data_IF_094585722167
#
_entry.id   IF_094585722167
#
_cell.length_a   1.000
_cell.length_b   1.000
_cell.length_c   1.000
_cell.angle_alpha   90.00
_cell.angle_beta   90.00
_cell.angle_gamma   90.00
#
_symmetry.space_group_name_H-M   'P 1'
#
loop_
_entity.id
_entity.type
_entity.pdbx_description
1 polymer ?
#
# COMPACT_ATOMS: atom_id res chain seq x y z
N UNK A 1 16.64 32.68 42.58
CA UNK A 1 16.81 33.65 41.23
C UNK A 1 17.08 32.00 40.24
N UNK A 2 15.57 32.20 39.05
CA UNK A 2 15.74 30.95 38.42
C UNK A 2 16.29 31.18 36.97
N UNK A 3 16.92 30.31 36.46
CA UNK A 3 17.30 29.89 35.21
C UNK A 3 17.97 28.47 34.56
N UNK A 4 16.91 27.85 34.02
CA UNK A 4 16.06 27.76 32.88
C UNK A 4 17.28 26.48 32.48
N UNK A 5 15.79 25.27 32.67
CA UNK A 5 16.21 23.59 31.72
C UNK A 5 16.59 24.13 29.84
N UNK A 6 17.32 24.62 29.15
CA UNK A 6 17.10 24.31 28.02
C UNK A 6 16.77 23.27 27.71
N UNK A 7 15.30 23.10 27.32
CA UNK A 7 15.15 21.96 26.28
C UNK A 7 15.88 21.77 25.60
N UNK A 8 16.68 20.66 24.63
CA UNK A 8 16.72 20.61 23.72
C UNK A 8 15.56 20.13 23.01
N UNK A 9 15.01 21.18 21.73
CA UNK A 9 14.29 20.77 20.96
C UNK A 9 14.44 19.57 20.10
N UNK A 10 13.68 18.18 20.79
CA UNK A 10 14.15 17.51 19.72
C UNK A 10 13.02 17.56 18.67
N UNK A 11 13.88 18.02 17.44
CA UNK A 11 12.81 18.32 16.11
C UNK A 11 12.41 16.55 15.97
N UNK A 12 11.43 16.56 15.78
CA UNK A 12 10.77 15.09 15.46
C UNK A 12 11.85 14.87 14.48
N UNK A 13 12.34 14.05 14.31
CA UNK A 13 12.92 12.83 12.75
C UNK A 13 11.66 12.68 11.85
N UNK A 14 11.21 13.42 10.65
CA UNK A 14 10.57 13.45 9.81
C UNK A 14 10.88 11.87 8.85
N UNK A 15 9.36 11.10 9.13
CA UNK A 15 9.90 9.99 8.38
C UNK A 15 9.71 10.22 7.11
N UNK A 16 10.87 9.55 6.25
CA UNK A 16 11.17 9.41 4.78
C UNK A 16 10.43 8.16 4.00
N UNK A 17 10.45 8.16 2.61
CA UNK A 17 10.39 6.88 2.05
C UNK A 17 11.38 5.83 2.45
N UNK A 18 12.81 6.74 2.42
CA UNK A 18 13.79 5.79 2.53
C UNK A 18 13.98 5.21 3.74
N UNK A 19 13.15 5.53 5.03
CA UNK A 19 12.90 5.41 6.77
C UNK A 19 12.06 3.52 6.56
N UNK A 20 10.93 3.08 5.32
CA UNK A 20 10.27 2.54 5.11
C UNK A 20 10.78 1.34 4.49
N UNK A 21 11.49 1.84 3.70
CA UNK A 21 12.34 0.30 3.26
C UNK A 21 12.58 -0.68 3.46
N UNK A 22 11.97 -2.47 3.40
CA UNK A 22 12.07 -2.89 4.16
C UNK A 22 10.67 -3.36 5.10
N UNK A 23 9.93 -2.45 4.94
CA UNK A 23 9.15 -2.84 6.28
C UNK A 23 7.81 -3.69 6.05
N UNK A 24 7.78 -4.38 4.93
CA UNK A 24 6.65 -5.24 4.63
C UNK A 24 7.31 -6.49 5.23
N UNK A 25 8.70 -6.84 5.52
CA UNK A 25 9.63 -8.11 5.47
C UNK A 25 9.21 -7.75 7.45
N UNK A 26 9.83 -6.99 7.52
CA UNK A 26 10.01 -6.38 9.39
C UNK A 26 9.50 -6.38 10.08
N UNK A 27 8.24 -4.58 9.71
CA UNK A 27 6.96 -4.70 10.03
C UNK A 27 5.90 -4.65 10.07
N UNK A 28 5.48 -5.00 8.94
CA UNK A 28 4.60 -5.17 8.86
C UNK A 28 3.69 -6.47 9.46
N UNK A 29 4.28 -7.76 10.70
CA UNK A 29 4.06 -8.44 11.19
C UNK A 29 3.38 -8.34 12.34
N UNK A 30 4.28 -6.93 13.00
CA UNK A 30 4.35 -6.53 14.36
C UNK A 30 2.97 -5.50 14.29
N UNK A 31 3.04 -4.89 13.22
CA UNK A 31 1.58 -3.75 13.48
C UNK A 31 0.50 -4.17 13.13
N UNK A 32 0.34 -5.32 12.45
CA UNK A 32 -0.65 -6.15 12.09
C UNK A 32 -1.39 -6.90 13.33
N UNK A 33 -0.25 -7.51 14.06
CA UNK A 33 -0.18 -7.90 15.71
C UNK A 33 -1.00 -6.93 16.47
N UNK A 34 -0.49 -5.89 16.40
CA UNK A 34 -0.73 -4.87 17.12
C UNK A 34 -2.33 -4.33 17.15
N UNK A 35 -2.92 -4.22 15.96
CA UNK A 35 -4.24 -3.55 15.13
C UNK A 35 -5.27 -4.36 14.86
N UNK A 36 -4.90 -5.28 14.36
CA UNK A 36 -5.54 -6.51 13.48
C UNK A 36 -5.94 -7.84 13.82
N UNK A 37 -5.19 -8.41 15.04
CA UNK A 37 -4.59 -9.65 15.61
C UNK A 37 -6.09 -10.36 15.90
N UNK A 38 -7.41 -9.82 15.54
CA UNK A 38 -8.77 -10.29 15.58
C UNK A 38 -9.44 -9.96 14.45
N UNK A 39 -9.00 -9.78 13.51
CA UNK A 39 -9.12 -9.97 11.93
C UNK A 39 -9.43 -10.78 11.55
N UNK A 40 -10.07 -11.43 10.27
CA UNK A 40 -10.10 -12.53 9.39
C UNK A 40 -9.31 -12.71 9.11
N UNK A 41 -8.36 -14.11 8.89
CA UNK A 41 -6.98 -13.96 7.86
C UNK A 41 -7.41 -14.37 6.42
N UNK A 42 -6.09 -13.50 5.58
CA UNK A 42 -6.41 -13.50 4.39
C UNK A 42 -6.07 -14.79 3.87
N UNK A 43 -6.77 -15.10 2.88
CA UNK A 43 -7.60 -16.54 2.30
C UNK A 43 -7.47 -16.35 1.02
N UNK A 44 -6.64 -16.44 -0.06
CA UNK A 44 -6.39 -17.01 -1.41
C UNK A 44 -6.06 -17.99 -2.00
N UNK A 45 -6.95 -18.62 -3.03
CA UNK A 45 -6.34 -19.98 -3.70
C UNK A 45 -5.34 -20.26 -4.36
N UNK A 46 -5.28 -21.48 -4.57
CA UNK A 46 -3.56 -22.00 -4.75
C UNK A 46 -3.45 -21.30 -6.19
N UNK A 47 -4.42 -21.47 -7.20
CA UNK A 47 -4.60 -20.92 -8.44
C UNK A 47 -4.21 -19.43 -8.18
N UNK A 48 -5.00 -18.44 -7.62
CA UNK A 48 -4.01 -17.49 -7.71
C UNK A 48 -2.72 -16.82 -8.30
N UNK A 49 -2.61 -15.83 -9.19
CA UNK A 49 -1.57 -16.02 -9.99
C UNK A 49 -0.58 -15.76 -9.51
N UNK A 50 0.94 -16.33 -9.77
CA UNK A 50 2.23 -16.07 -9.01
C UNK A 50 2.63 -14.47 -9.37
N UNK A 51 3.13 -14.08 -8.07
CA UNK A 51 3.67 -12.69 -8.11
C UNK A 51 4.98 -13.27 -8.94
N UNK A 52 6.15 -14.62 -9.31
CA UNK A 52 7.51 -14.64 -9.31
C UNK A 52 7.46 -14.19 -10.66
N UNK A 53 6.58 -14.69 -11.95
CA UNK A 53 7.13 -13.61 -12.91
C UNK A 53 7.27 -12.15 -13.25
N UNK A 54 6.96 -11.22 -12.14
CA UNK A 54 6.31 -10.05 -12.05
C UNK A 54 8.07 -9.60 -10.97
N UNK A 55 8.02 -10.23 -10.17
CA UNK A 55 9.01 -9.74 -9.34
C UNK A 55 10.27 -10.07 -9.92
N UNK A 56 10.90 -10.92 -10.75
CA UNK A 56 11.70 -10.64 -12.12
C UNK A 56 11.95 -9.39 -13.04
N UNK A 57 11.17 -8.58 -12.90
CA UNK A 57 10.69 -7.22 -13.24
C UNK A 57 11.26 -6.17 -13.04
N UNK A 58 11.10 -6.02 -11.66
CA UNK A 58 11.09 -5.26 -10.53
C UNK A 58 12.41 -5.01 -9.80
N UNK A 59 12.71 -3.45 -9.84
CA UNK A 59 14.34 -3.34 -9.11
C UNK A 59 14.27 -4.68 -7.85
N UNK A 60 15.31 -4.73 -7.27
CA UNK A 60 15.68 -5.78 -6.11
C UNK A 60 14.85 -5.28 -4.80
N UNK A 61 14.76 -4.13 -4.32
CA UNK A 61 13.81 -3.69 -3.00
C UNK A 61 12.70 -3.93 -3.13
N UNK A 62 12.01 -3.56 -4.42
CA UNK A 62 10.78 -3.42 -4.63
C UNK A 62 10.39 -4.70 -4.67
N UNK A 63 11.43 -5.80 -5.46
CA UNK A 63 11.18 -7.30 -5.56
C UNK A 63 11.02 -7.71 -4.36
N UNK A 64 11.87 -7.35 -2.78
CA UNK A 64 11.42 -8.01 -1.76
C UNK A 64 10.61 -7.84 -0.82
N UNK A 65 10.01 -6.47 -1.09
CA UNK A 65 8.97 -5.67 -0.77
C UNK A 65 7.36 -6.73 -1.02
N UNK A 66 7.35 -6.97 -2.50
CA UNK A 66 6.32 -8.15 -2.87
C UNK A 66 6.41 -9.15 -2.68
N UNK A 67 7.43 -9.73 -2.40
CA UNK A 67 7.64 -11.56 -2.24
C UNK A 67 7.49 -11.54 -0.77
N UNK A 68 8.07 -10.66 0.25
CA UNK A 68 7.09 -10.66 1.52
C UNK A 68 5.91 -10.63 1.59
N UNK A 69 5.57 -9.70 1.02
CA UNK A 69 4.11 -9.42 0.81
C UNK A 69 3.04 -10.49 0.29
N UNK A 70 3.54 -11.30 -0.75
CA UNK A 70 3.19 -12.61 -1.53
C UNK A 70 3.36 -13.64 -0.08
N UNK A 71 4.86 -13.94 0.40
CA UNK A 71 4.68 -14.78 1.62
C UNK A 71 3.50 -14.74 2.70
N UNK A 72 3.34 -13.29 3.37
CA UNK A 72 2.16 -13.28 3.90
C UNK A 72 1.08 -13.65 3.34
N UNK A 73 0.80 -13.04 2.67
CA UNK A 73 -0.59 -13.26 1.95
C UNK A 73 -1.06 -15.11 1.83
N UNK A 74 -0.13 -15.85 1.07
CA UNK A 74 -0.15 -16.91 0.83
C UNK A 74 0.38 -17.92 2.36
N UNK A 75 0.30 -17.42 3.48
CA UNK A 75 0.59 -18.07 4.86
C UNK A 75 -0.85 -18.83 5.09
N UNK A 76 -2.22 -18.23 4.87
CA UNK A 76 -2.95 -18.22 5.62
C UNK A 76 -3.35 -17.79 6.88
N UNK A 77 -2.22 -16.99 7.19
CA UNK A 77 -2.54 -16.52 8.89
C UNK A 77 -2.37 -14.84 8.99
N UNK A 78 -1.89 -14.40 7.58
CA UNK A 78 -1.88 -12.62 7.76
C UNK A 78 -3.26 -12.20 7.98
N UNK A 79 -3.48 -11.12 8.84
CA UNK A 79 -4.65 -10.79 9.04
C UNK A 79 -5.48 -9.84 8.45
N UNK A 80 -6.52 -9.33 7.48
CA UNK A 80 -6.84 -8.75 6.64
C UNK A 80 -7.27 -7.48 7.22
N UNK A 81 -6.35 -6.41 6.24
CA UNK A 81 -6.29 -5.17 6.59
C UNK A 81 -6.67 -4.23 5.58
N UNK A 82 -6.50 -5.11 4.30
CA UNK A 82 -6.18 -4.00 2.85
C UNK A 82 -7.41 -5.37 2.14
N UNK A 83 -8.40 -5.05 1.10
CA UNK A 83 -9.30 -5.93 0.78
C UNK A 83 -8.41 -7.11 -0.43
N UNK A 84 -7.54 -8.05 -0.05
CA UNK A 84 -7.21 -8.90 -0.17
C UNK A 84 -7.58 -10.32 -0.44
N UNK A 85 -8.19 -10.35 -1.89
CA UNK A 85 -9.71 -11.71 -1.74
C UNK A 85 -8.68 -12.29 -3.71
N UNK A 86 -9.70 -13.66 -3.63
CA UNK A 86 -9.39 -14.21 -5.04
C UNK A 86 -9.57 -13.21 -6.34
N UNK A 87 -10.40 -11.99 -5.86
CA UNK A 87 -10.70 -11.31 -7.04
C UNK A 87 -10.07 -10.31 -7.27
N UNK A 88 -8.79 -9.78 -6.03
CA UNK A 88 -7.84 -8.44 -6.11
C UNK A 88 -6.89 -8.68 -6.24
N UNK A 89 -6.40 -9.82 -5.20
CA UNK A 89 -4.66 -9.74 -5.49
C UNK A 89 -4.22 -10.65 -6.39
N UNK A 90 -3.53 -10.67 -7.01
CA UNK A 90 -2.75 -11.18 -8.29
C UNK A 90 -4.17 -11.34 -9.85
N UNK A 91 -4.62 -10.31 -9.80
CA UNK A 91 -5.88 -9.83 -10.84
C UNK A 91 -5.16 -10.24 -12.07
N UNK A 92 -6.46 -11.11 -13.00
CA UNK A 92 -6.04 -11.72 -14.69
C UNK A 92 -6.91 -10.27 -15.55
N UNK A 93 -6.14 -8.85 -15.47
CA UNK A 93 -6.81 -8.11 -16.46
C UNK A 93 -7.22 -9.11 -17.66
N UNK A 94 -6.44 -9.59 -18.59
CA UNK A 94 -6.55 -9.67 -19.65
C UNK A 94 -7.54 -10.60 -19.16
N UNK A 95 -7.49 -11.67 -18.48
CA UNK A 95 -8.53 -12.84 -18.59
C UNK A 95 -9.82 -12.51 -18.26
N UNK A 96 -10.46 -11.29 -17.69
CA UNK A 96 -11.31 -10.63 -17.36
C UNK A 96 -11.69 -9.29 -18.47
N UNK A 97 -11.00 -9.58 -19.72
CA UNK A 97 -11.33 -8.43 -20.78
C UNK A 97 -11.43 -6.85 -20.35
N UNK A 98 -10.45 -6.58 -18.69
CA UNK A 98 -10.18 -5.39 -18.85
C UNK A 98 -8.81 -4.86 -19.26
N UNK A 99 -8.98 -3.34 -20.06
CA UNK A 99 -7.68 -2.28 -20.23
C UNK A 99 -6.98 -2.09 -19.05
N UNK A 100 -5.92 -1.78 -19.33
CA UNK A 100 -4.82 -1.12 -18.63
C UNK A 100 -4.17 0.20 -18.63
N UNK A 101 -4.69 1.38 -18.90
CA UNK A 101 -4.11 2.54 -19.41
C UNK A 101 -3.43 3.41 -18.14
N UNK A 102 -1.81 3.38 -18.65
CA UNK A 102 -1.14 4.61 -17.91
C UNK A 102 -1.58 5.97 -17.20
N UNK A 103 -1.55 6.59 -16.75
CA UNK A 103 -1.96 8.20 -16.01
C UNK A 103 -2.03 9.00 -17.01
N UNK A 104 -1.51 9.15 -18.21
CA UNK A 104 -1.77 9.56 -19.72
C UNK A 104 -2.48 9.34 -20.44
N UNK A 105 -3.37 8.40 -19.83
CA UNK A 105 -4.86 7.98 -20.50
C UNK A 105 -4.62 7.48 -22.16
N UNK A 106 -3.26 7.19 -22.07
CA UNK A 106 -3.26 6.61 -23.91
C UNK A 106 -2.05 5.91 -23.68
N UNK A 107 -0.86 5.45 -22.84
CA UNK A 107 -0.21 4.13 -22.88
C UNK A 107 -0.63 3.34 -22.30
N UNK A 108 -1.07 2.06 -23.25
CA UNK A 108 -1.84 0.78 -22.97
C UNK A 108 -0.50 -0.24 -22.30
N UNK A 109 -0.69 -0.67 -20.83
CA UNK A 109 0.28 -1.32 -20.25
C UNK A 109 -0.48 -2.90 -20.25
N UNK A 110 -0.01 -4.26 -20.38
CA UNK A 110 -0.65 -5.35 -19.77
C UNK A 110 -0.54 -5.78 -18.34
N UNK A 111 -1.01 -6.69 -17.81
CA UNK A 111 -1.16 -7.80 -16.78
C UNK A 111 1.00 -7.89 -16.61
N UNK A 112 1.76 -8.25 -17.65
CA UNK A 112 2.81 -7.97 -17.56
C UNK A 112 3.72 -6.90 -16.62
N UNK A 113 3.17 -5.80 -16.47
CA UNK A 113 3.83 -4.60 -16.44
C UNK A 113 3.01 -3.96 -15.19
N UNK A 114 1.70 -4.77 -14.58
CA UNK A 114 1.54 -4.67 -12.95
C UNK A 114 1.39 -5.90 -12.42
N UNK A 115 1.02 -5.64 -10.80
CA UNK A 115 0.42 -6.91 -9.99
C UNK A 115 -0.16 -6.53 -9.35
N UNK A 116 -1.75 -6.83 -9.31
CA UNK A 116 -2.48 -6.33 -7.78
C UNK A 116 -2.13 -6.71 -7.04
N UNK A 117 -2.33 -6.09 -5.72
CA UNK A 117 -2.22 -6.61 -4.38
C UNK A 117 -3.20 -6.43 -3.33
N UNK A 118 -4.81 -5.70 -3.60
CA UNK A 118 -5.74 -5.84 -3.14
C UNK A 118 -6.78 -4.31 -3.88
N UNK A 119 -7.74 -4.41 -2.85
CA UNK A 119 -8.63 -3.85 -3.26
C UNK A 119 -9.15 -2.56 -2.27
N UNK A 120 -10.09 -0.93 -3.10
CA UNK A 120 -10.60 -0.31 -2.26
C UNK A 120 -11.46 -0.09 -1.31
N UNK A 121 -12.44 -1.48 -1.76
CA UNK A 121 -13.36 -1.84 -1.13
C UNK A 121 -14.77 -1.57 -2.15
N UNK A 122 -14.64 -0.65 -3.58
CA UNK A 122 -15.31 0.10 -4.08
C UNK A 122 -15.36 -0.33 -5.92
N UNK A 123 -14.09 -1.49 -5.96
CA UNK A 123 -14.11 -2.21 -6.73
C UNK A 123 -12.45 -1.94 -7.78
N UNK A 124 -12.04 -1.09 -7.14
CA UNK A 124 -10.65 -0.43 -8.06
C UNK A 124 -9.45 -1.54 -7.27
N UNK A 125 -8.38 -1.09 -7.87
CA UNK A 125 -7.24 -2.14 -7.84
C UNK A 125 -6.33 -1.63 -7.17
N UNK A 126 -5.43 -1.75 -6.04
CA UNK A 126 -4.49 -0.94 -5.61
C UNK A 126 -3.03 -2.16 -6.55
N UNK A 127 -2.75 -1.35 -7.61
CA UNK A 127 -1.58 -2.23 -8.63
C UNK A 127 0.10 -1.89 -8.14
N UNK A 128 1.02 -2.38 -7.90
CA UNK A 128 2.38 -2.51 -8.02
C UNK A 128 2.89 -2.27 -9.47
N UNK A 129 3.32 -1.21 -10.44
CA UNK A 129 3.98 -0.84 -11.40
C UNK A 129 5.74 -1.63 -11.63
N UNK A 130 5.71 -1.95 -12.88
CA UNK A 130 6.92 -2.85 -12.89
C UNK A 130 8.15 -1.37 -12.27
N UNK A 131 8.45 -0.34 -12.32
CA UNK A 131 8.16 0.73 -11.97
C UNK A 131 9.39 1.13 -10.26
N UNK A 132 8.20 0.21 -9.44
CA UNK A 132 7.79 0.18 -8.18
C UNK A 132 7.20 0.84 -7.48
N UNK A 133 6.56 1.69 -8.11
CA UNK A 133 5.13 2.45 -7.55
C UNK A 133 4.22 1.55 -7.27
N UNK A 134 3.12 1.90 -6.14
CA UNK A 134 1.67 1.43 -6.25
C UNK A 134 0.94 2.67 -6.70
N UNK A 135 -0.07 2.05 -7.59
CA UNK A 135 -1.51 3.54 -8.37
C UNK A 135 -2.54 2.21 -7.90
N UNK A 136 -3.50 3.56 -7.55
CA UNK A 136 -4.92 2.77 -7.97
C UNK A 136 -5.59 2.23 -9.59
N UNK A 137 -5.85 0.90 -9.61
CA UNK A 137 -6.59 1.18 -10.82
C UNK A 137 -8.04 1.76 -10.57
N UNK A 138 -8.70 2.47 -11.58
CA UNK A 138 -10.37 2.45 -12.03
C UNK A 138 -10.74 1.76 -12.39
N UNK A 139 -11.62 1.15 -12.14
CA UNK A 139 -12.53 0.13 -12.57
C UNK A 139 -13.44 0.80 -13.54
N UNK A 140 -13.77 1.80 -14.13
CA UNK A 140 -14.28 2.26 -14.84
C UNK A 140 -14.02 2.91 -15.54
N UNK A 141 -12.74 3.74 -15.61
CA UNK A 141 -12.04 3.81 -16.73
C UNK A 141 -10.55 3.45 -17.01
N UNK A 142 -10.77 1.99 -16.47
CA UNK A 142 -9.38 1.04 -16.55
C UNK A 142 -8.06 1.92 -16.65
N UNK A 143 -7.61 2.93 -15.88
CA UNK A 143 -6.52 3.53 -15.45
C UNK A 143 -6.07 3.46 -13.88
N UNK A 144 -4.61 3.69 -14.45
CA UNK A 144 -4.01 3.54 -12.90
C UNK A 144 -3.55 5.26 -12.95
N UNK A 145 -4.52 5.63 -12.18
CA UNK A 145 -4.69 7.04 -11.38
C UNK A 145 -3.15 7.77 -10.96
N UNK A 146 -2.79 8.72 -11.96
CA UNK A 146 -1.28 9.39 -11.41
C UNK A 146 -1.61 10.37 -10.15
N UNK A 147 -2.51 10.56 -9.43
CA UNK A 147 -3.12 11.25 -8.40
C UNK A 147 -3.08 10.39 -6.94
N UNK A 148 -3.19 9.32 -7.35
CA UNK A 148 -3.01 7.75 -6.22
C UNK A 148 -1.79 6.86 -5.97
N UNK A 149 -0.47 7.62 -6.53
CA UNK A 149 0.70 6.99 -6.35
C UNK A 149 1.50 7.35 -4.80
N UNK A 150 1.91 6.13 -4.93
CA UNK A 150 3.51 5.96 -3.60
C UNK A 150 4.49 5.09 -4.34
N UNK A 151 5.42 5.99 -3.94
CA UNK A 151 6.89 5.78 -4.63
C UNK A 151 6.73 4.22 -4.22
N UNK A 152 6.19 3.44 -3.72
CA UNK A 152 6.98 1.55 -3.31
C UNK A 152 5.70 1.09 -2.13
N UNK A 153 5.77 -0.19 -2.69
CA UNK A 153 5.12 -0.72 -1.98
C UNK A 153 5.31 -0.45 -0.25
N UNK A 154 6.65 -0.66 0.41
CA UNK A 154 6.52 -0.46 1.68
C UNK A 154 6.11 0.83 1.74
N UNK A 155 6.15 1.81 1.36
CA UNK A 155 5.58 3.50 2.15
C UNK A 155 3.91 3.38 1.56
N UNK A 156 3.38 2.17 0.53
CA UNK A 156 2.10 1.96 0.84
C UNK A 156 1.30 1.53 1.68
N UNK A 157 1.99 -0.09 1.89
CA UNK A 157 1.52 -0.72 3.00
C UNK A 157 1.72 -0.23 4.19
N UNK A 158 2.67 0.83 4.62
CA UNK A 158 2.78 1.28 5.92
C UNK A 158 1.91 2.30 6.14
N UNK A 159 1.01 3.27 4.89
CA UNK A 159 0.43 4.44 5.35
C UNK A 159 -1.05 3.43 4.95
N UNK A 160 -1.53 2.53 4.17
CA UNK A 160 -2.81 1.80 4.26
C UNK A 160 -2.89 1.32 5.64
N UNK A 161 -2.08 0.25 5.77
CA UNK A 161 -2.28 0.03 7.38
C UNK A 161 -2.58 1.10 8.47
N UNK A 162 -2.06 2.15 8.45
CA UNK A 162 -2.31 3.45 9.61
C UNK A 162 -3.73 4.02 9.36
N UNK A 163 -3.56 3.99 7.67
CA UNK A 163 -4.96 4.16 7.56
C UNK A 163 -6.14 3.65 8.04
N UNK A 164 -6.34 2.78 8.11
CA UNK A 164 -6.98 1.15 8.34
C UNK A 164 -7.22 1.07 9.97
N UNK A 165 -6.18 1.58 10.54
CA UNK A 165 -5.77 1.43 12.09
C UNK A 165 -6.69 2.84 12.61
N UNK A 166 -6.40 4.08 12.15
CA UNK A 166 -7.40 5.08 12.49
C UNK A 166 -8.83 4.52 12.27
N UNK A 167 -8.99 4.51 11.17
CA UNK A 167 -10.78 4.23 11.09
C UNK A 167 -11.21 3.02 11.38
N UNK A 168 -10.29 1.98 12.02
CA UNK A 168 -11.38 1.26 13.01
C UNK A 168 -10.96 1.65 14.25
N UNK A 169 -10.43 3.21 15.04
CA UNK A 169 -10.21 3.18 16.19
C UNK A 169 -9.10 2.98 16.97
N UNK A 170 -8.31 2.16 16.30
CA UNK A 170 -7.08 1.66 16.61
C UNK A 170 -5.99 2.37 16.87
N UNK A 171 -5.89 3.91 16.47
CA UNK A 171 -5.03 4.84 16.31
C UNK A 171 -5.25 5.97 16.10
N UNK A 172 -5.18 7.08 16.70
CA UNK A 172 -5.36 7.88 16.20
C UNK A 172 -4.64 8.96 15.76
N UNK A 173 -5.36 9.86 14.67
CA UNK A 173 -5.25 10.96 13.43
C UNK A 173 -3.79 11.61 13.99
N UNK A 174 -3.94 11.91 15.23
CA UNK A 174 -2.88 13.07 15.30
C UNK A 174 -1.35 11.80 15.41
N UNK A 175 -1.39 10.92 15.78
CA UNK A 175 0.07 10.11 15.61
C UNK A 175 0.16 9.66 14.66
N UNK A 176 -0.19 10.10 13.40
CA UNK A 176 0.40 9.70 12.24
C UNK A 176 0.36 11.08 10.72
N UNK A 177 -0.71 12.01 11.47
CA UNK A 177 -0.74 13.13 10.02
C UNK A 177 0.33 13.65 9.95
N UNK A 178 1.01 13.94 11.05
CA UNK A 178 2.53 14.59 10.21
C UNK A 178 3.28 13.72 9.80
N UNK A 179 3.86 12.07 10.07
CA UNK A 179 4.10 11.98 8.94
C UNK A 179 3.66 11.62 7.63
N UNK A 180 2.37 11.46 7.30
CA UNK A 180 2.06 10.93 6.00
C UNK A 180 1.96 12.53 5.26
N UNK A 181 2.42 13.68 6.02
CA UNK A 181 2.79 15.04 5.04
C UNK A 181 4.16 14.57 5.05
N UNK A 182 4.39 14.42 5.82
CA UNK A 182 6.28 14.04 5.70
C UNK A 182 6.67 13.48 4.66
N UNK A 183 6.14 11.95 4.25
CA UNK A 183 6.59 10.96 3.35
C UNK A 183 5.32 11.71 1.79
N UNK A 184 4.61 12.86 2.03
CA UNK A 184 4.43 13.51 0.62
C UNK A 184 3.69 12.53 -0.57
N UNK A 185 3.20 11.58 -0.15
CA UNK A 185 2.78 10.14 -1.14
C UNK A 185 1.57 11.15 -1.91
N UNK A 186 1.15 11.32 -2.98
CA UNK A 186 -0.24 11.99 -3.55
C UNK A 186 -1.63 10.71 -3.34
N UNK A 187 -1.13 9.65 -3.37
CA UNK A 187 -2.39 8.86 -3.14
C UNK A 187 -2.68 9.10 -1.19
N UNK A 188 -1.74 9.45 -0.67
CA UNK A 188 -1.94 9.58 0.58
C UNK A 188 -2.50 11.50 1.11
N UNK A 189 -1.96 11.80 0.24
CA UNK A 189 -2.60 13.48 0.56
C UNK A 189 -3.21 14.20 -0.63
N UNK A 190 -4.19 13.22 -1.61
CA UNK A 190 -4.79 14.07 -2.37
C UNK A 190 -5.94 14.40 -1.49
N UNK A 191 -6.18 15.73 -1.44
CA UNK A 191 -7.33 16.59 -1.35
C UNK A 191 -8.57 16.04 -1.02
N UNK A 192 -9.40 15.50 -1.96
CA UNK A 192 -10.27 14.62 -2.11
C UNK A 192 -10.52 12.86 -1.74
N UNK A 193 -9.46 12.32 -2.14
CA UNK A 193 -9.91 10.88 -2.21
C UNK A 193 -8.41 10.34 -1.09
N UNK A 194 -7.51 11.02 -1.02
CA UNK A 194 -5.93 10.94 -0.27
C UNK A 194 -6.45 10.15 1.32
N UNK A 195 -5.67 9.33 1.44
CA UNK A 195 -5.94 8.70 2.84
C UNK A 195 -5.73 9.53 3.56
N UNK A 196 -5.07 10.61 4.02
CA UNK A 196 -4.92 11.63 4.56
C UNK A 196 -6.84 12.06 5.00
N UNK A 197 -7.75 13.11 3.97
CA UNK A 197 -8.48 13.15 4.39
C UNK A 197 -9.55 12.40 4.56
N UNK A 198 -9.62 10.79 4.22
CA UNK A 198 -10.18 10.11 4.51
C UNK A 198 -10.23 9.73 5.89
N UNK A 199 -9.49 9.85 6.66
CA UNK A 199 -9.52 9.49 8.22
C UNK A 199 -9.92 10.67 9.14
N UNK A 200 -10.11 11.73 8.16
CA UNK A 200 -11.10 13.29 9.07
C UNK A 200 -12.29 13.27 9.45
#
# INVERSE_FOLDING_TARGET
MANSVGALYDRPVTLSPADLIGYVDSGLDADLSRWFADAEPVVVPEQTRSATPFLARLAPADAAALAALDTQVRSGVMPQFLDIFDWSYGFDFAGNECGILDADYTTELTDADVFSVGADGGGNLFCVLTNGQVALWFHEEEVLEGGTRFDNLDVFVWSFLRYRAVRAGRLELEAVAADFRALGQDGALEPQLGLLSLMS
#
